data_IF_322964974712
#
_entry.id   IF_322964974712
#
_cell.length_a   1.000
_cell.length_b   1.000
_cell.length_c   1.000
_cell.angle_alpha   90.00
_cell.angle_beta   90.00
_cell.angle_gamma   90.00
#
_symmetry.space_group_name_H-M   'P 1'
#
loop_
_entity.id
_entity.type
_entity.pdbx_description
1 polymer ?
#
# COMPACT_ATOMS: atom_id res chain seq x y z
N UNK A 1 18.02 -7.04 -14.49
CA UNK A 1 17.84 -6.33 -13.82
C UNK A 1 19.07 -5.75 -13.57
N UNK A 2 18.71 -4.51 -13.79
CA UNK A 2 20.23 -3.46 -13.63
C UNK A 2 20.49 -3.24 -12.51
N UNK A 3 21.46 -3.85 -10.99
CA UNK A 3 21.71 -3.05 -9.59
C UNK A 3 21.85 -1.65 -10.16
N UNK A 4 21.52 -0.91 -9.45
CA UNK A 4 21.53 0.54 -9.15
C UNK A 4 22.60 0.89 -8.20
N UNK A 5 23.70 1.06 -8.90
CA UNK A 5 24.77 1.14 -8.43
C UNK A 5 25.12 2.64 -8.03
N UNK A 6 24.21 3.82 -7.54
CA UNK A 6 23.70 4.77 -6.98
C UNK A 6 23.11 4.58 -5.94
N UNK A 7 22.66 5.01 -4.64
CA UNK A 7 21.96 4.91 -3.56
C UNK A 7 21.48 6.41 -3.91
N UNK A 8 19.97 5.75 -4.00
CA UNK A 8 18.60 7.39 -3.67
C UNK A 8 19.31 8.31 -2.88
N UNK A 9 19.03 9.60 -3.75
CA UNK A 9 19.14 10.73 -2.52
C UNK A 9 18.78 11.15 -1.05
N UNK A 10 17.62 10.35 -0.45
CA UNK A 10 17.14 9.46 0.52
C UNK A 10 16.58 8.16 0.29
N UNK A 11 18.12 7.45 0.80
CA UNK A 11 17.36 5.59 1.05
C UNK A 11 16.81 5.29 2.05
N UNK A 12 16.76 5.68 2.73
CA UNK A 12 15.37 5.70 4.03
C UNK A 12 14.65 5.87 3.57
N UNK A 13 14.03 7.13 2.92
CA UNK A 13 12.58 7.02 2.35
C UNK A 13 12.38 6.53 1.34
N UNK A 14 13.17 6.00 0.56
CA UNK A 14 13.31 4.93 -0.35
C UNK A 14 12.82 3.30 0.47
N UNK A 15 13.19 3.31 1.45
CA UNK A 15 13.11 1.54 1.88
C UNK A 15 11.57 1.76 2.73
N UNK A 16 11.40 3.43 3.17
CA UNK A 16 10.05 3.07 4.00
C UNK A 16 9.06 3.22 2.74
N UNK A 17 9.30 4.00 1.78
CA UNK A 17 7.70 3.88 0.35
C UNK A 17 7.71 2.49 -0.01
N UNK A 18 9.15 1.23 -0.21
CA UNK A 18 8.97 -0.14 -0.42
C UNK A 18 8.27 -0.57 0.51
N UNK A 19 8.38 -0.41 1.90
CA UNK A 19 8.11 -1.05 2.91
C UNK A 19 6.45 -0.88 3.20
N UNK A 20 6.33 0.50 2.48
CA UNK A 20 4.77 0.83 2.68
C UNK A 20 3.80 0.61 1.57
N UNK A 21 4.54 0.16 0.39
CA UNK A 21 3.57 -1.01 -0.80
C UNK A 21 3.05 -2.07 -0.40
N UNK A 22 4.51 -2.93 0.45
CA UNK A 22 4.37 -4.24 0.54
C UNK A 22 3.66 -4.51 2.02
N UNK A 23 3.25 -3.51 2.83
CA UNK A 23 2.47 -3.97 3.96
C UNK A 23 0.85 -3.36 3.41
N UNK A 24 0.68 -2.02 2.83
CA UNK A 24 -0.59 -2.20 1.90
C UNK A 24 -1.12 -3.02 1.07
N UNK A 25 -0.38 -3.19 0.22
CA UNK A 25 -0.97 -4.75 -0.33
C UNK A 25 -1.61 -5.68 0.16
N UNK A 26 -0.51 -6.42 1.17
CA UNK A 26 -0.91 -7.14 2.19
C UNK A 26 -2.47 -7.00 3.23
N UNK A 27 -2.34 -5.89 3.44
CA UNK A 27 -3.33 -5.72 4.01
C UNK A 27 -4.61 -5.26 3.40
N UNK A 28 -4.74 -4.57 2.30
CA UNK A 28 -5.56 -4.73 1.87
C UNK A 28 -6.38 -6.31 1.26
N UNK A 29 -5.03 -7.09 0.53
CA UNK A 29 -5.54 -8.63 0.70
C UNK A 29 -6.35 -8.84 1.62
N UNK A 30 -5.65 -8.34 3.03
CA UNK A 30 -6.43 -9.65 4.37
C UNK A 30 -7.66 -9.02 4.28
N UNK A 31 -7.85 -7.54 4.17
CA UNK A 31 -9.39 -6.98 4.49
C UNK A 31 -10.53 -7.54 3.45
N UNK A 32 -9.98 -7.80 2.17
CA UNK A 32 -10.60 -7.88 0.95
C UNK A 32 -11.45 -9.95 1.36
N UNK A 33 -10.08 -10.25 2.42
CA UNK A 33 -10.91 -12.00 2.82
C UNK A 33 -12.20 -11.81 3.68
N UNK A 34 -11.93 -10.73 4.80
CA UNK A 34 -12.81 -10.82 5.39
C UNK A 34 -14.20 -10.00 4.56
N UNK A 35 -14.68 -9.48 3.71
CA UNK A 35 -15.19 -9.10 3.29
C UNK A 35 -16.95 -10.06 3.27
N UNK A 36 -16.51 -10.98 2.82
CA UNK A 36 -17.59 -12.05 2.52
C UNK A 36 -18.44 -12.35 3.77
N UNK A 37 -17.48 -12.68 4.92
CA UNK A 37 -17.91 -12.88 6.29
C UNK A 37 -18.55 -12.07 7.30
N UNK A 38 -18.53 -10.56 6.46
CA UNK A 38 -18.93 -9.42 8.02
C UNK A 38 -20.67 -10.00 7.58
N UNK A 39 -21.35 -9.59 8.62
CA UNK A 39 -22.78 -9.86 9.24
C UNK A 39 -23.17 -8.65 8.71
N UNK A 40 -23.14 -7.38 8.39
CA UNK A 40 -24.13 -6.62 7.93
C UNK A 40 -23.26 -5.54 7.18
N UNK A 41 -24.17 -4.90 6.21
CA UNK A 41 -23.89 -3.70 5.57
C UNK A 41 -22.71 -2.86 6.06
N UNK A 42 -23.40 -2.63 7.15
CA UNK A 42 -22.24 -1.42 7.78
C UNK A 42 -20.59 -1.83 7.97
N UNK A 43 -20.46 -3.19 8.51
CA UNK A 43 -19.03 -3.80 8.56
C UNK A 43 -18.49 -3.77 7.31
N UNK A 44 -19.47 -4.07 6.12
CA UNK A 44 -18.79 -3.98 4.66
C UNK A 44 -18.42 -2.51 4.31
N UNK A 45 -19.21 -1.20 4.80
CA UNK A 45 -18.97 0.15 4.23
C UNK A 45 -17.33 -0.12 5.42
N UNK A 46 -17.19 -0.28 6.24
CA UNK A 46 -16.16 -0.03 7.49
C UNK A 46 -14.54 -0.81 6.54
N UNK A 47 -14.99 -2.06 6.06
CA UNK A 47 -14.06 -2.81 5.48
C UNK A 47 -13.67 -2.35 4.10
N UNK A 48 -14.59 -1.80 3.73
CA UNK A 48 -14.39 -1.10 1.90
C UNK A 48 -13.80 0.35 2.77
N UNK A 49 -14.19 0.85 3.09
CA UNK A 49 -13.63 2.54 3.85
C UNK A 49 -11.98 2.23 4.28
N UNK A 50 -11.87 0.79 4.98
CA UNK A 50 -10.17 0.63 5.02
C UNK A 50 -9.30 0.65 4.07
N UNK A 51 -10.04 -0.30 3.32
CA UNK A 51 -9.56 -0.63 1.79
C UNK A 51 -9.20 0.59 1.01
N UNK A 52 -10.13 1.29 0.46
CA UNK A 52 -10.11 2.65 0.00
C UNK A 52 -8.75 3.35 0.56
N UNK A 53 -8.91 3.79 1.91
CA UNK A 53 -7.71 4.80 2.54
C UNK A 53 -6.39 3.72 2.13
N UNK A 54 -6.21 2.55 1.99
CA UNK A 54 -4.55 1.75 1.81
C UNK A 54 -4.52 1.95 0.37
N UNK A 55 -5.53 1.83 -0.31
CA UNK A 55 -5.55 2.07 -2.04
C UNK A 55 -4.57 3.37 -2.13
N UNK A 56 -5.30 4.33 -1.50
CA UNK A 56 -5.06 5.99 -1.87
C UNK A 56 -3.40 6.34 -1.39
N UNK A 57 -2.59 5.26 -0.28
CA UNK A 57 -1.96 5.00 0.37
C UNK A 57 -1.27 4.52 -0.58
N UNK A 58 -0.93 3.20 -0.97
CA UNK A 58 0.08 2.92 -2.09
C UNK A 58 -0.18 3.14 -3.42
N UNK A 59 -1.02 4.04 -4.29
CA UNK A 59 -0.75 5.03 -5.10
C UNK A 59 0.21 5.99 -4.33
N UNK A 60 0.29 6.83 -3.79
CA UNK A 60 0.73 7.76 -2.89
C UNK A 60 2.67 7.69 -2.70
N UNK A 61 2.33 6.71 -2.48
CA UNK A 61 3.80 5.38 -2.05
C UNK A 61 4.62 4.81 -3.62
N UNK A 62 3.65 4.74 -4.26
CA UNK A 62 4.15 4.36 -5.76
C UNK A 62 4.76 5.51 -6.54
N UNK A 63 3.36 6.79 -6.76
CA UNK A 63 3.72 7.35 -7.10
C UNK A 63 5.76 8.57 -6.72
N UNK A 64 5.40 8.45 -5.49
CA UNK A 64 6.72 8.68 -4.76
C UNK A 64 8.18 8.15 -4.99
N UNK A 65 7.13 6.86 -5.25
CA UNK A 65 8.81 6.07 -5.68
C UNK A 65 9.05 6.00 -7.33
N UNK A 66 8.30 6.28 -8.36
CA UNK A 66 8.62 7.07 -9.49
C UNK A 66 9.06 7.90 -9.64
N UNK A 67 8.76 8.89 -8.57
CA UNK A 67 9.97 10.83 -8.56
C UNK A 67 10.90 10.54 -7.99
N UNK A 68 11.34 9.46 -7.56
CA UNK A 68 12.73 9.18 -7.29
C UNK A 68 13.57 8.42 -8.41
N UNK A 69 13.46 7.75 -9.09
CA UNK A 69 13.30 7.12 -10.73
C UNK A 69 14.32 8.75 -11.74
#
# INVERSE_FOLDING_TARGET
MAERFLPTEDPVREAVLQWTVDRDAADVRRLLTWLPDARSSRERDVLMMRVRGLLDELTEALDALEAMR
#
